data_IF_198461996036
#
_entry.id   IF_198461996036
#
_cell.length_a   1.000
_cell.length_b   1.000
_cell.length_c   1.000
_cell.angle_alpha   90.00
_cell.angle_beta   90.00
_cell.angle_gamma   90.00
#
_symmetry.space_group_name_H-M   'P 1'
#
loop_
_entity.id
_entity.type
_entity.pdbx_description
1 polymer ?
#
# COMPACT_ATOMS: atom_id res chain seq x y z
N UNK A 1 14.41 2.14 -14.12
CA UNK A 1 14.25 1.37 -13.26
C UNK A 1 14.77 0.04 -12.87
N UNK A 2 15.43 -0.67 -14.67
CA UNK A 2 16.19 -1.87 -14.66
C UNK A 2 17.97 -1.52 -13.36
N UNK A 3 18.11 -0.22 -13.30
CA UNK A 3 18.98 0.13 -12.54
C UNK A 3 18.77 -1.05 -10.78
N UNK A 4 17.52 -0.87 -10.59
CA UNK A 4 17.39 -1.26 -8.87
C UNK A 4 17.01 -2.62 -8.69
N UNK A 5 17.14 -3.53 -9.71
CA UNK A 5 16.80 -5.22 -9.68
C UNK A 5 18.48 -5.50 -9.88
N UNK A 6 18.73 -6.17 -9.37
CA UNK A 6 20.13 -6.95 -9.45
C UNK A 6 20.37 -7.50 -11.03
N UNK A 7 21.70 -7.38 -12.01
CA UNK A 7 21.73 -7.58 -13.18
C UNK A 7 21.72 -8.82 -13.16
N UNK A 8 21.97 -9.95 -12.04
CA UNK A 8 22.20 -11.12 -12.23
C UNK A 8 20.50 -11.59 -12.39
N UNK A 9 19.68 -11.19 -11.87
CA UNK A 9 18.49 -11.33 -11.42
C UNK A 9 17.79 -10.90 -12.98
N UNK A 10 17.49 -9.56 -13.49
CA UNK A 10 17.40 -9.15 -14.35
C UNK A 10 17.66 -10.34 -15.61
N UNK A 11 18.82 -10.39 -15.46
CA UNK A 11 19.40 -11.32 -17.04
C UNK A 11 18.62 -13.00 -17.00
N UNK A 12 18.19 -13.50 -15.69
CA UNK A 12 17.47 -14.33 -15.48
C UNK A 12 16.34 -14.19 -15.93
N UNK A 13 15.36 -13.08 -15.45
CA UNK A 13 14.28 -12.67 -15.89
C UNK A 13 13.97 -13.07 -17.17
N UNK A 14 15.14 -12.32 -17.54
CA UNK A 14 14.75 -11.70 -19.27
C UNK A 14 14.89 -13.16 -20.06
N UNK A 15 15.98 -14.05 -19.89
CA UNK A 15 16.09 -15.63 -20.39
C UNK A 15 14.52 -16.60 -20.44
N UNK A 16 13.87 -16.16 -19.00
CA UNK A 16 13.15 -17.26 -18.75
C UNK A 16 11.83 -16.66 -19.41
N UNK A 17 11.94 -14.75 -19.81
CA UNK A 17 10.79 -14.21 -20.83
C UNK A 17 11.22 -14.63 -22.46
N UNK A 18 12.28 -14.62 -22.81
CA UNK A 18 12.86 -14.77 -24.24
C UNK A 18 12.52 -16.23 -24.34
N UNK A 19 12.50 -17.28 -23.64
CA UNK A 19 12.79 -18.89 -23.78
C UNK A 19 11.07 -19.20 -23.71
N UNK A 20 10.17 -18.32 -23.05
CA UNK A 20 9.03 -18.61 -22.75
C UNK A 20 7.99 -18.41 -23.75
N UNK A 21 6.42 -18.85 -23.61
CA UNK A 21 5.90 -18.42 -24.66
C UNK A 21 5.10 -17.02 -24.38
N UNK A 22 4.94 -16.32 -24.95
CA UNK A 22 4.32 -14.55 -25.19
C UNK A 22 3.26 -14.62 -24.55
N UNK A 23 3.31 -14.52 -22.96
CA UNK A 23 1.73 -14.51 -22.12
C UNK A 23 1.43 -13.00 -21.92
N UNK A 24 0.37 -13.17 -21.32
CA UNK A 24 0.33 -12.05 -20.92
C UNK A 24 0.60 -12.16 -19.11
N UNK A 25 0.45 -11.42 -17.85
CA UNK A 25 0.55 -11.30 -16.78
C UNK A 25 -0.76 -12.22 -16.17
N UNK A 26 -1.50 -12.15 -16.24
CA UNK A 26 -2.49 -12.55 -15.93
C UNK A 26 -2.85 -14.35 -16.63
N UNK A 27 -2.32 -14.40 -17.85
CA UNK A 27 -2.18 -15.60 -18.44
C UNK A 27 -1.56 -16.89 -18.01
N UNK A 28 -0.36 -16.09 -17.02
CA UNK A 28 0.67 -16.75 -16.65
C UNK A 28 0.09 -17.18 -15.47
N UNK A 29 -0.39 -16.50 -14.37
CA UNK A 29 -1.11 -17.11 -13.13
C UNK A 29 -2.31 -17.68 -13.20
N UNK A 30 -3.19 -17.78 -14.59
CA UNK A 30 -4.24 -18.51 -15.30
C UNK A 30 -3.58 -19.95 -15.51
N UNK A 31 -2.70 -20.08 -15.98
CA UNK A 31 -1.74 -21.48 -16.40
C UNK A 31 -1.14 -22.07 -15.51
N UNK A 32 -0.67 -21.44 -14.07
CA UNK A 32 -0.24 -22.34 -12.82
C UNK A 32 -1.51 -23.01 -12.60
N UNK A 33 -2.63 -22.74 -12.40
CA UNK A 33 -3.90 -23.68 -11.83
C UNK A 33 -4.42 -22.71 -11.29
N UNK A 34 -4.72 -20.99 -10.99
CA UNK A 34 -5.61 -20.18 -10.18
C UNK A 34 -6.49 -20.01 -11.30
N UNK A 35 -8.25 -20.49 -10.62
CA UNK A 35 -8.85 -20.10 -11.40
C UNK A 35 -9.19 -18.90 -11.30
N UNK A 36 -9.65 -18.09 -10.71
CA UNK A 36 -9.82 -16.70 -10.42
C UNK A 36 -8.90 -15.38 -10.72
N UNK A 37 -7.72 -16.02 -11.34
CA UNK A 37 -6.41 -14.92 -11.61
C UNK A 37 -6.85 -13.68 -12.55
N UNK A 38 -8.56 -13.62 -12.94
CA UNK A 38 -8.99 -12.74 -13.60
C UNK A 38 -9.99 -11.99 -13.10
N UNK A 39 -10.18 -12.13 -11.80
CA UNK A 39 -11.03 -11.41 -11.23
C UNK A 39 -10.28 -10.83 -9.98
N UNK A 40 -8.98 -11.32 -9.94
CA UNK A 40 -7.60 -10.81 -8.63
C UNK A 40 -6.40 -10.40 -9.46
N UNK A 41 -6.24 -9.62 -10.39
CA UNK A 41 -5.31 -9.42 -11.76
C UNK A 41 -4.28 -8.77 -10.07
N UNK A 42 -4.26 -8.32 -9.69
CA UNK A 42 -3.25 -7.02 -8.60
C UNK A 42 -3.35 -8.04 -7.26
N UNK A 43 -3.56 -9.39 -7.03
CA UNK A 43 -3.22 -10.25 -5.89
C UNK A 43 -1.52 -10.34 -5.77
N UNK A 44 -1.17 -10.70 -4.50
CA UNK A 44 0.65 -10.93 -4.36
C UNK A 44 0.13 -12.19 -4.25
N UNK A 45 -0.34 -13.17 -3.91
CA UNK A 45 -0.53 -14.68 -4.07
C UNK A 45 -1.81 -15.22 -4.26
N UNK A 46 -1.88 -16.34 -4.44
CA UNK A 46 -2.66 -17.29 -4.94
C UNK A 46 -2.86 -18.57 -4.06
N UNK A 47 -3.98 -19.32 -4.01
CA UNK A 47 -4.14 -20.79 -3.91
C UNK A 47 -4.51 -21.18 -5.32
N UNK A 48 -3.70 -22.12 -5.84
CA UNK A 48 -4.23 -22.74 -6.85
C UNK A 48 -4.48 -24.08 -6.85
N UNK A 49 -5.28 -25.43 -7.69
CA UNK A 49 -5.47 -26.60 -8.06
C UNK A 49 -4.33 -27.10 -7.28
N UNK A 50 -4.95 -27.99 -6.47
CA UNK A 50 -3.71 -28.86 -5.19
C UNK A 50 -3.50 -28.12 -4.20
N UNK A 51 -3.93 -27.35 -3.74
CA UNK A 51 -3.70 -26.36 -2.73
C UNK A 51 -2.16 -25.90 -2.89
N UNK A 52 -1.69 -26.03 -3.79
CA UNK A 52 -0.47 -24.88 -4.25
C UNK A 52 -0.98 -23.53 -4.07
N UNK A 53 0.57 -23.03 -3.34
CA UNK A 53 0.48 -21.99 -3.34
C UNK A 53 1.57 -21.17 -4.24
N UNK A 54 0.72 -19.67 -4.98
CA UNK A 54 1.57 -18.99 -6.09
C UNK A 54 1.85 -17.94 -5.06
N UNK A 55 2.82 -17.06 -5.39
CA UNK A 55 3.21 -16.04 -4.66
C UNK A 55 4.23 -15.15 -5.74
N UNK A 56 3.91 -13.93 -5.96
CA UNK A 56 4.76 -12.95 -6.54
C UNK A 56 5.95 -12.70 -5.94
N UNK A 57 7.11 -13.07 -6.76
CA UNK A 57 8.39 -12.17 -6.40
C UNK A 57 8.89 -11.24 -6.80
N UNK A 58 8.84 -9.77 -6.15
CA UNK A 58 9.69 -8.69 -7.06
C UNK A 58 10.82 -8.78 -7.19
N UNK A 59 11.21 -8.84 -8.62
CA UNK A 59 13.17 -8.81 -8.79
C UNK A 59 13.67 -7.61 -7.96
N UNK A 60 12.95 -6.73 -7.89
CA UNK A 60 13.89 -5.32 -7.42
C UNK A 60 13.94 -6.00 -5.73
N UNK A 61 13.09 -6.42 -4.86
CA UNK A 61 13.52 -7.04 -3.59
C UNK A 61 14.50 -8.01 -3.52
N UNK A 62 14.48 -9.26 -4.62
CA UNK A 62 15.65 -10.16 -4.61
C UNK A 62 17.01 -9.94 -4.69
N UNK A 63 17.23 -10.36 -3.65
CA UNK A 63 18.98 -10.26 -2.60
C UNK A 63 19.54 -11.62 -3.49
N UNK A 64 20.81 -11.28 -4.13
CA UNK A 64 21.75 -12.29 -4.22
C UNK A 64 22.69 -12.53 -3.27
N UNK A 65 22.63 -13.49 -2.25
CA UNK A 65 24.07 -13.94 -1.17
C UNK A 65 25.29 -14.10 -2.43
N UNK A 66 26.38 -14.35 -1.13
CA UNK A 66 27.47 -15.33 -1.68
C UNK A 66 27.14 -16.46 -2.88
N UNK A 67 27.70 -16.53 -3.45
CA UNK A 67 27.35 -18.23 -4.77
C UNK A 67 26.28 -17.52 -5.42
N UNK A 68 25.80 -17.01 -5.50
CA UNK A 68 24.73 -16.58 -6.74
C UNK A 68 23.35 -17.22 -5.83
N UNK A 69 22.80 -17.35 -4.75
CA UNK A 69 21.94 -17.57 -4.29
C UNK A 69 20.96 -16.95 -3.77
N UNK A 70 19.43 -16.59 -4.67
CA UNK A 70 18.43 -15.48 -4.82
C UNK A 70 17.93 -15.76 -2.83
N UNK A 71 17.70 -14.92 -2.41
CA UNK A 71 16.41 -14.24 -1.36
C UNK A 71 15.77 -13.27 -1.40
N UNK A 72 15.02 -13.37 -0.42
CA UNK A 72 13.65 -11.87 -0.54
C UNK A 72 12.89 -12.12 0.89
N UNK A 73 13.17 -10.69 1.40
CA UNK A 73 12.81 -10.42 2.56
C UNK A 73 11.29 -9.99 2.25
N UNK A 74 10.39 -10.67 3.01
CA UNK A 74 8.85 -10.55 3.38
C UNK A 74 8.85 -9.92 4.58
N UNK A 75 8.07 -8.75 4.73
CA UNK A 75 7.73 -7.93 5.66
C UNK A 75 6.23 -8.38 6.24
N UNK A 76 6.40 -8.84 7.64
CA UNK A 76 5.30 -9.51 8.20
C UNK A 76 4.15 -8.40 8.48
N UNK A 77 4.78 -6.89 8.79
CA UNK A 77 4.02 -5.91 8.46
C UNK A 77 2.84 -5.70 7.69
N UNK A 78 1.60 -6.09 8.13
CA UNK A 78 0.92 -6.01 6.65
C UNK A 78 -0.16 -4.46 7.38
N UNK A 79 0.39 -4.10 7.77
CA UNK A 79 0.18 -2.12 7.67
C UNK A 79 1.09 -1.10 6.93
N UNK A 80 2.06 -1.06 6.96
CA UNK A 80 2.91 -0.41 6.33
C UNK A 80 3.83 -1.12 5.27
N UNK A 81 3.91 -0.19 4.44
CA UNK A 81 4.53 -0.22 2.57
C UNK A 81 6.00 -0.55 3.05
N UNK A 82 6.68 -1.16 2.27
CA UNK A 82 8.14 -1.16 2.10
C UNK A 82 8.59 0.29 2.13
N UNK A 83 9.63 1.07 2.30
CA UNK A 83 9.75 1.97 2.27
C UNK A 83 9.10 3.31 3.30
N UNK A 84 8.29 2.59 4.19
CA UNK A 84 7.10 3.55 4.87
C UNK A 84 5.90 4.18 4.59
N UNK A 85 5.19 4.69 5.15
CA UNK A 85 3.66 5.06 5.34
C UNK A 85 2.81 3.92 5.30
N UNK A 86 1.37 4.42 5.16
CA UNK A 86 0.55 3.38 5.52
C UNK A 86 -0.65 2.53 4.42
N UNK A 87 -0.37 1.83 4.24
CA UNK A 87 -1.47 0.54 3.42
C UNK A 87 -2.69 1.17 3.56
N UNK A 88 -3.16 1.41 2.69
CA UNK A 88 -5.22 1.48 2.68
C UNK A 88 -5.48 0.08 3.10
N UNK A 89 -7.24 0.31 3.61
CA UNK A 89 -7.69 -1.45 3.73
C UNK A 89 -7.10 -2.53 3.05
N UNK A 90 -7.45 -2.17 1.67
CA UNK A 90 -7.47 -2.76 0.36
C UNK A 90 -6.06 -3.30 0.33
N UNK A 91 -5.28 -2.88 0.06
CA UNK A 91 -3.38 -2.78 0.22
C UNK A 91 -3.40 -4.27 1.73
N UNK A 92 -3.72 -3.88 2.94
CA UNK A 92 -3.39 -4.54 3.85
C UNK A 92 -3.92 -5.68 4.13
N UNK A 93 -4.99 -5.89 3.71
CA UNK A 93 -6.19 -7.36 3.11
C UNK A 93 -5.34 -7.52 2.32
N UNK A 94 -4.81 -7.37 1.19
CA UNK A 94 -3.61 -8.43 0.01
C UNK A 94 -2.63 -8.63 0.81
N UNK A 95 -2.03 -7.99 1.49
CA UNK A 95 -0.55 -8.42 2.49
C UNK A 95 -0.95 -9.19 3.63
N UNK A 96 -2.20 -9.30 3.86
CA UNK A 96 -2.78 -10.50 5.25
C UNK A 96 -2.44 -11.55 4.56
N UNK A 97 -3.46 -11.23 2.99
CA UNK A 97 -4.23 -12.76 2.28
C UNK A 97 -2.73 -13.29 1.72
N UNK A 98 -1.79 -12.72 1.69
CA UNK A 98 -0.17 -13.28 1.37
C UNK A 98 0.33 -13.85 2.12
N UNK A 99 0.63 -12.99 3.28
CA UNK A 99 1.19 -13.51 4.56
C UNK A 99 0.76 -15.21 5.30
N UNK A 100 -0.69 -15.34 4.95
CA UNK A 100 -1.67 -16.57 5.44
C UNK A 100 -1.20 -17.59 4.27
N UNK A 101 -1.03 -17.10 3.38
CA UNK A 101 -0.85 -18.44 2.39
C UNK A 101 0.71 -18.75 2.28
N UNK A 102 1.98 -17.69 2.31
CA UNK A 102 3.11 -17.67 2.78
C UNK A 102 3.06 -18.71 3.93
N UNK A 103 2.70 -18.02 4.99
CA UNK A 103 2.85 -19.01 6.64
C UNK A 103 2.43 -20.22 6.72
N UNK A 104 1.13 -20.58 5.78
CA UNK A 104 0.72 -22.06 5.13
C UNK A 104 1.87 -22.77 4.50
N UNK A 105 2.42 -22.17 4.07
CA UNK A 105 3.45 -22.91 3.16
C UNK A 105 4.57 -23.46 4.44
N UNK A 106 5.06 -22.59 5.44
CA UNK A 106 6.49 -22.29 6.26
C UNK A 106 5.53 -23.75 7.56
N UNK A 107 4.47 -23.35 7.48
CA UNK A 107 3.65 -24.56 8.34
C UNK A 107 3.62 -25.78 7.81
N UNK A 108 3.74 -26.21 6.88
CA UNK A 108 3.61 -27.40 6.00
C UNK A 108 4.65 -27.75 6.09
N UNK A 109 5.82 -26.99 6.25
CA UNK A 109 7.56 -27.30 5.20
C UNK A 109 7.36 -27.89 4.16
N UNK A 110 6.38 -26.68 3.11
CA UNK A 110 6.30 -27.03 1.81
C UNK A 110 6.64 -25.94 0.95
N UNK A 111 7.25 -26.10 0.10
CA UNK A 111 7.61 -24.74 -1.18
C UNK A 111 6.00 -23.95 -1.71
N UNK A 112 6.46 -22.82 -2.62
CA UNK A 112 5.70 -22.19 -3.01
C UNK A 112 5.90 -22.02 -5.00
N UNK A 113 5.27 -22.07 -5.65
CA UNK A 113 5.46 -21.69 -7.16
C UNK A 113 5.81 -20.10 -7.26
N UNK A 114 6.65 -19.73 -7.68
CA UNK A 114 6.73 -17.92 -8.06
C UNK A 114 6.13 -17.95 -9.30
N UNK A 115 5.73 -16.83 -9.55
CA UNK A 115 6.21 -15.57 -10.45
C UNK A 115 6.95 -14.44 -10.02
N UNK A 116 8.25 -14.26 -10.89
CA UNK A 116 9.19 -13.05 -11.14
C UNK A 116 7.99 -12.20 -11.48
N UNK A 117 8.36 -11.06 -10.79
CA UNK A 117 7.84 -9.57 -11.65
C UNK A 117 9.03 -8.51 -11.91
N UNK A 118 9.05 -7.69 -12.42
CA UNK A 118 9.75 -6.51 -12.50
C UNK A 118 8.71 -5.75 -13.20
N UNK A 119 8.55 -4.26 -12.47
CA UNK A 119 7.99 -2.91 -12.66
C UNK A 119 8.52 -2.15 -13.65
N UNK A 120 7.16 -1.15 -14.33
CA UNK A 120 7.46 0.14 -14.92
C UNK A 120 7.47 1.37 -14.00
N UNK A 121 7.00 1.46 -12.88
CA UNK A 121 6.90 2.10 -11.78
C UNK A 121 7.03 1.74 -10.27
N UNK A 122 7.94 2.53 -9.68
CA UNK A 122 9.04 2.14 -8.18
C UNK A 122 7.71 1.15 -7.47
N UNK A 123 7.40 0.59 -6.56
CA UNK A 123 6.87 -0.45 -6.05
C UNK A 123 5.71 -0.31 -4.90
N UNK A 124 5.88 1.11 -4.18
CA UNK A 124 5.53 2.10 -3.20
C UNK A 124 4.15 2.43 -4.20
N UNK A 125 4.59 2.88 -5.69
CA UNK A 125 3.30 3.53 -6.53
C UNK A 125 2.49 2.09 -7.22
N UNK A 126 2.65 0.91 -6.93
CA UNK A 126 2.36 -0.12 -7.09
C UNK A 126 1.27 -0.60 -6.47
N UNK A 127 1.39 -0.33 -5.27
CA UNK A 127 0.04 -0.93 -4.12
C UNK A 127 -0.54 0.02 -4.25
N UNK A 128 -0.39 1.27 -4.89
CA UNK A 128 -1.46 3.04 -4.77
C UNK A 128 -2.75 2.56 -6.14
N UNK A 129 -1.86 1.86 -7.57
CA UNK A 129 -2.46 1.78 -8.50
C UNK A 129 -3.06 0.83 -9.11
N UNK A 130 -4.09 0.99 -9.63
CA UNK A 130 -5.20 -0.44 -9.80
C UNK A 130 -4.63 -0.72 -11.44
N UNK A 131 -3.85 0.59 -12.21
CA UNK A 131 -2.99 -0.17 -13.58
C UNK A 131 -1.66 -0.58 -13.60
N UNK A 132 -1.26 -0.81 -12.59
CA UNK A 132 -0.25 -1.45 -12.20
C UNK A 132 0.46 -2.04 -13.62
N UNK A 133 1.60 -1.04 -13.92
CA UNK A 133 2.10 -1.22 -15.51
C UNK A 133 3.47 -2.05 -15.18
N UNK A 134 2.83 -3.46 -14.61
CA UNK A 134 3.75 -4.73 -14.46
C UNK A 134 5.28 -4.51 -16.17
N UNK A 135 5.82 -4.74 -15.91
CA UNK A 135 7.21 -4.53 -17.15
C UNK A 135 6.93 -6.03 -17.37
N UNK A 136 7.50 -6.82 -16.68
CA UNK A 136 7.75 -8.32 -17.20
C UNK A 136 7.04 -9.07 -15.70
N UNK A 137 6.48 -10.26 -16.28
CA UNK A 137 6.09 -11.38 -15.60
C UNK A 137 6.38 -13.01 -15.80
N UNK A 138 7.32 -13.67 -15.20
CA UNK A 138 7.50 -14.52 -15.78
C UNK A 138 7.32 -15.73 -14.59
N UNK A 139 6.88 -16.70 -15.55
CA UNK A 139 6.96 -18.01 -14.02
C UNK A 139 8.40 -18.48 -13.59
N UNK A 140 8.66 -18.51 -12.88
CA UNK A 140 10.27 -19.22 -11.85
C UNK A 140 10.04 -20.60 -11.81
N UNK A 141 10.37 -21.79 -12.56
CA UNK A 141 10.52 -23.13 -12.25
C UNK A 141 10.97 -24.21 -10.96
N UNK A 142 11.98 -22.90 -10.34
CA UNK A 142 12.89 -22.94 -8.90
C UNK A 142 11.54 -23.34 -8.07
N UNK A 143 11.94 -23.73 -7.36
CA UNK A 143 11.32 -24.19 -5.56
C UNK A 143 11.45 -22.64 -5.51
N UNK A 144 10.62 -22.47 -5.06
CA UNK A 144 10.81 -21.45 -3.84
C UNK A 144 10.12 -21.99 -2.47
N UNK A 145 10.70 -21.22 -1.29
CA UNK A 145 10.08 -21.50 -0.17
C UNK A 145 10.66 -20.45 1.63
N UNK A 146 9.78 -20.73 2.56
CA UNK A 146 9.88 -19.67 3.61
C UNK A 146 10.80 -20.55 4.17
N UNK A 147 12.27 -19.89 4.35
CA UNK A 147 13.60 -20.36 5.15
C UNK A 147 13.22 -20.08 6.28
N UNK A 148 12.96 -18.90 7.41
CA UNK A 148 12.88 -18.38 8.42
C UNK A 148 11.45 -17.63 8.33
N UNK A 149 10.42 -17.54 9.48
CA UNK A 149 9.57 -16.91 10.31
C UNK A 149 9.73 -15.94 11.09
N UNK A 150 9.98 -15.06 11.33
CA UNK A 150 10.42 -13.87 12.65
C UNK A 150 9.75 -12.96 12.83
N UNK A 151 8.84 -13.04 13.19
CA UNK A 151 7.45 -12.24 13.75
C UNK A 151 8.48 -11.28 15.06
N UNK A 152 9.02 -11.12 15.68
CA UNK A 152 9.83 -10.42 16.69
C UNK A 152 10.72 -9.48 16.01
N UNK A 153 10.92 -9.90 14.79
CA UNK A 153 11.99 -8.78 13.85
C UNK A 153 10.85 -8.42 12.23
N UNK A 154 9.66 -8.80 12.43
CA UNK A 154 8.45 -8.46 11.40
C UNK A 154 8.98 -8.75 10.61
N UNK A 155 9.79 -10.03 10.16
CA UNK A 155 10.47 -10.51 8.68
C UNK A 155 9.96 -11.98 8.67
N UNK A 156 10.01 -12.55 6.85
CA UNK A 156 10.21 -13.76 6.88
C UNK A 156 11.25 -13.63 5.66
N UNK A 157 11.71 -14.65 5.71
CA UNK A 157 12.59 -15.06 4.61
C UNK A 157 12.95 -16.13 3.67
N UNK A 158 12.48 -15.51 2.51
CA UNK A 158 12.17 -16.06 1.53
C UNK A 158 13.31 -16.83 0.24
N UNK A 159 13.56 -17.82 0.08
CA UNK A 159 14.68 -18.81 -0.53
C UNK A 159 14.31 -19.12 -1.90
N UNK A 160 15.21 -18.96 -2.73
CA UNK A 160 15.07 -19.96 -4.00
C UNK A 160 16.06 -20.86 -4.34
N UNK A 161 15.82 -22.35 -4.67
CA UNK A 161 16.41 -23.21 -4.86
C UNK A 161 16.65 -24.48 -3.42
N UNK A 162 17.54 -25.58 -3.55
CA UNK A 162 17.58 -26.20 -2.71
C UNK A 162 17.56 -25.65 -1.49
N UNK A 163 16.53 -26.14 -0.64
CA UNK A 163 16.11 -26.54 1.00
C UNK A 163 17.37 -26.43 2.07
N UNK A 164 17.44 -26.11 3.15
CA UNK A 164 18.49 -25.56 4.36
C UNK A 164 19.46 -24.80 3.86
N UNK A 165 19.20 -23.96 3.18
CA UNK A 165 20.65 -22.85 3.08
C UNK A 165 19.55 -21.49 3.89
N UNK A 166 20.26 -20.85 4.18
CA UNK A 166 19.25 -19.86 5.19
C UNK A 166 20.99 -18.20 4.53
N UNK A 167 20.17 -17.31 4.15
CA UNK A 167 21.13 -16.19 3.85
C UNK A 167 22.07 -15.72 5.42
N UNK A 168 23.26 -15.41 5.03
CA UNK A 168 23.87 -14.61 6.43
C UNK A 168 23.11 -13.52 6.95
N UNK A 169 23.53 -13.23 8.51
CA UNK A 169 22.93 -12.02 9.03
C UNK A 169 23.23 -10.71 8.35
N UNK A 170 24.43 -10.90 7.14
CA UNK A 170 25.23 -9.58 7.14
C UNK A 170 24.34 -9.62 5.52
N UNK A 171 23.82 -10.50 4.91
CA UNK A 171 23.10 -10.66 3.73
C UNK A 171 21.70 -9.71 3.92
N UNK A 172 21.17 -10.16 5.42
CA UNK A 172 19.95 -9.81 5.48
C UNK A 172 20.11 -8.19 6.19
N UNK A 173 21.01 -7.93 6.27
CA UNK A 173 21.02 -6.18 7.07
C UNK A 173 21.67 -5.61 5.68
N UNK A 174 21.92 -6.61 4.59
CA UNK A 174 22.25 -5.76 3.39
C UNK A 174 20.83 -5.57 2.86
N UNK A 175 20.62 -6.43 2.83
CA UNK A 175 18.56 -6.07 2.09
C UNK A 175 17.87 -5.36 2.47
N UNK A 176 18.06 -5.35 3.89
CA UNK A 176 16.94 -4.50 4.46
C UNK A 176 17.55 -3.07 4.31
N UNK A 177 18.59 -2.88 4.35
CA UNK A 177 18.79 -1.05 3.66
C UNK A 177 18.77 -0.87 2.28
N UNK A 178 18.39 -1.82 1.36
CA UNK A 178 18.05 -1.36 -0.09
C UNK A 178 16.06 -1.10 0.35
N UNK A 179 15.74 -1.58 1.23
CA UNK A 179 14.06 -0.96 1.33
C UNK A 179 12.91 -1.98 1.35
N UNK A 180 13.20 -3.29 1.26
CA UNK A 180 12.16 -4.55 0.74
C UNK A 180 11.19 -4.66 2.22
N UNK A 181 12.14 -4.36 3.71
CA UNK A 181 11.48 -4.34 4.46
C UNK A 181 11.53 -2.45 5.08
N UNK A 182 10.18 -1.96 6.12
CA UNK A 182 10.05 -0.68 6.90
C UNK A 182 10.96 -0.88 7.49
N UNK A 183 12.50 0.04 8.04
CA UNK A 183 13.19 0.05 8.95
C UNK A 183 12.35 0.14 10.18
N UNK A 184 13.48 -0.61 11.09
CA UNK A 184 12.94 -0.50 12.38
C UNK A 184 13.17 0.29 13.01
N UNK A 185 12.32 1.65 12.87
CA UNK A 185 12.47 3.17 13.31
C UNK A 185 11.46 2.90 14.47
N UNK A 186 12.79 2.47 15.32
CA UNK A 186 12.55 2.38 17.03
C UNK A 186 10.85 2.16 17.46
N UNK A 187 10.77 1.05 17.98
CA UNK A 187 9.85 0.49 19.11
C UNK A 187 9.66 1.75 19.97
N UNK A 188 9.76 3.10 19.91
CA UNK A 188 9.62 4.39 20.48
C UNK A 188 8.70 4.86 19.80
N UNK A 189 7.83 5.74 20.30
CA UNK A 189 7.03 6.57 19.56
C UNK A 189 6.32 6.63 18.20
N UNK A 190 5.42 5.63 18.13
CA UNK A 190 4.32 6.01 16.92
C UNK A 190 4.22 7.61 17.25
N UNK A 191 4.61 8.24 16.09
CA UNK A 191 4.52 9.77 15.77
C UNK A 191 2.84 10.30 16.67
N UNK A 192 3.37 10.77 17.97
CA UNK A 192 2.16 11.36 18.60
C UNK A 192 1.31 11.94 17.66
N UNK A 193 0.34 11.77 17.63
CA UNK A 193 -0.33 12.64 17.03
C UNK A 193 -0.94 13.78 17.34
N UNK A 194 -1.09 14.74 16.38
CA UNK A 194 -0.76 16.23 16.42
C UNK A 194 -2.00 16.13 18.02
N UNK A 195 -1.09 16.90 18.86
CA UNK A 195 -1.94 16.79 20.05
C UNK A 195 -2.71 18.93 20.16
N UNK A 196 -2.26 19.62 19.47
CA UNK A 196 -3.35 20.88 19.23
C UNK A 196 -3.89 20.75 18.33
N UNK A 197 -5.44 21.38 18.23
CA UNK A 197 -6.47 21.37 17.25
C UNK A 197 -5.65 22.26 15.47
N UNK A 198 -5.30 23.16 15.88
CA UNK A 198 -4.73 23.35 14.42
C UNK A 198 -3.30 22.66 13.99
N UNK A 199 -2.98 22.00 14.69
CA UNK A 199 -2.18 20.83 14.18
C UNK A 199 -2.81 19.56 13.24
N UNK A 200 -3.74 19.18 14.37
CA UNK A 200 -4.78 18.05 13.92
C UNK A 200 -5.28 18.77 12.29
N UNK A 201 -5.96 19.79 12.49
CA UNK A 201 -6.36 20.58 10.95
C UNK A 201 -5.37 20.95 10.19
N UNK A 202 -4.40 21.36 10.57
CA UNK A 202 -3.68 21.27 9.13
C UNK A 202 -3.14 19.78 8.70
N UNK A 203 -2.91 18.58 9.70
CA UNK A 203 -2.66 17.56 8.79
C UNK A 203 -4.24 17.09 8.05
N UNK A 204 -5.22 17.11 8.52
CA UNK A 204 -6.32 16.99 7.99
C UNK A 204 -6.38 17.42 6.45
N UNK A 205 -5.96 18.99 6.42
CA UNK A 205 -6.09 19.36 5.15
C UNK A 205 -5.02 19.29 4.16
N UNK A 206 -3.84 18.29 4.93
CA UNK A 206 -2.64 18.30 3.95
C UNK A 206 -3.40 16.50 3.59
N UNK A 207 -4.09 16.15 4.31
CA UNK A 207 -4.70 14.76 3.73
C UNK A 207 -5.55 14.64 2.92
N UNK A 208 -6.55 15.61 2.78
CA UNK A 208 -7.71 15.71 1.77
C UNK A 208 -6.72 16.21 0.82
N UNK A 209 -5.94 17.44 0.23
CA UNK A 209 -5.49 17.99 -1.06
C UNK A 209 -4.79 16.77 -1.60
N UNK A 210 -3.41 16.00 -0.48
CA UNK A 210 -2.87 15.24 -0.90
C UNK A 210 -4.00 13.80 -1.62
N UNK A 211 -5.23 13.21 -1.19
CA UNK A 211 -6.46 12.60 -1.45
C UNK A 211 -6.42 12.57 -2.96
N UNK A 212 -7.25 14.08 -2.92
CA UNK A 212 -7.89 14.63 -4.27
C UNK A 212 -6.72 14.45 -5.23
N UNK A 213 -5.84 15.22 -5.22
CA UNK A 213 -4.05 14.90 -5.84
C UNK A 213 -3.81 13.86 -6.48
N UNK A 214 -4.12 12.74 -5.55
CA UNK A 214 -3.76 11.39 -6.07
C UNK A 214 -4.74 10.94 -6.97
N UNK A 215 -5.71 11.03 -7.19
CA UNK A 215 -7.02 10.69 -7.78
C UNK A 215 -6.66 11.63 -8.95
N UNK A 216 -5.37 12.54 -9.44
CA UNK A 216 -6.06 13.30 -10.53
C UNK A 216 -6.55 14.72 -10.86
N UNK A 217 -7.34 14.51 -9.59
CA UNK A 217 -8.16 16.05 -9.33
C UNK A 217 -7.53 17.35 -8.90
N UNK A 218 -8.06 18.28 -9.48
CA UNK A 218 -7.12 19.72 -9.26
C UNK A 218 -8.15 19.85 -7.86
N UNK A 219 -7.46 20.44 -6.72
CA UNK A 219 -7.40 20.66 -5.15
C UNK A 219 -7.06 21.88 -5.03
N UNK A 220 -7.66 23.24 -4.73
CA UNK A 220 -6.89 24.42 -4.31
C UNK A 220 -7.71 24.65 -2.88
N UNK A 221 -6.58 25.19 -1.71
CA UNK A 221 -6.71 25.30 -0.94
C UNK A 221 -7.26 26.75 -1.18
N UNK A 222 -8.27 27.08 -0.32
CA UNK A 222 -8.92 28.69 -0.70
C UNK A 222 -9.47 28.93 0.55
N UNK A 223 -8.89 28.31 2.11
CA UNK A 223 -9.20 29.08 3.68
C UNK A 223 -9.33 30.49 3.38
N UNK A 224 -7.83 31.41 2.87
CA UNK A 224 -7.66 32.61 2.79
C UNK A 224 -9.09 33.19 2.52
N UNK A 225 -9.44 32.81 1.58
CA UNK A 225 -10.98 33.53 1.21
C UNK A 225 -12.13 33.70 1.94
N UNK A 226 -12.24 32.95 2.93
CA UNK A 226 -13.26 32.96 4.09
C UNK A 226 -14.27 32.63 3.52
N UNK A 227 -14.56 31.63 2.53
CA UNK A 227 -16.11 31.20 1.44
C UNK A 227 -16.64 30.54 2.14
N UNK A 228 -16.49 29.79 3.80
CA UNK A 228 -17.43 28.94 4.23
C UNK A 228 -16.69 27.25 4.05
N UNK A 229 -16.01 27.35 3.31
CA UNK A 229 -15.37 26.01 2.79
C UNK A 229 -14.07 26.21 2.42
N UNK A 230 -13.15 25.46 2.86
CA UNK A 230 -11.48 25.33 2.29
C UNK A 230 -10.89 24.91 1.19
N UNK A 231 -11.69 24.02 0.61
CA UNK A 231 -11.08 23.53 -0.62
C UNK A 231 -11.83 23.12 -1.90
N UNK A 232 -11.25 23.66 -2.86
CA UNK A 232 -12.26 23.77 -4.26
C UNK A 232 -11.70 22.74 -5.14
N UNK A 233 -12.37 21.55 -5.18
CA UNK A 233 -12.06 20.11 -6.04
C UNK A 233 -13.05 20.26 -7.42
N UNK A 234 -11.60 20.31 -8.72
CA UNK A 234 -12.21 20.24 -10.01
C UNK A 234 -11.61 19.04 -10.78
N UNK A 235 -12.22 18.91 -11.52
CA UNK A 235 -11.19 17.66 -12.80
C UNK A 235 -10.48 18.10 -13.75
N UNK A 236 -9.83 17.48 -14.87
CA UNK A 236 -8.78 18.14 -15.15
C UNK A 236 -9.22 18.97 -16.72
N UNK A 237 -10.79 18.98 -16.72
CA UNK A 237 -11.32 19.79 -17.65
C UNK A 237 -11.65 21.16 -16.99
N UNK A 238 -11.76 21.36 -15.75
CA UNK A 238 -12.06 22.53 -14.99
C UNK A 238 -13.24 22.61 -14.27
N UNK A 239 -14.03 21.20 -14.61
CA UNK A 239 -15.87 21.17 -14.05
C UNK A 239 -15.32 21.81 -12.78
N UNK A 240 -15.91 22.16 -11.62
CA UNK A 240 -16.00 22.08 -10.66
C UNK A 240 -17.00 20.76 -10.11
N UNK A 241 -16.37 20.15 -8.50
CA UNK A 241 -17.17 19.04 -8.89
C UNK A 241 -17.53 19.18 -6.94
N UNK A 242 -16.55 19.72 -6.13
CA UNK A 242 -17.02 19.98 -4.84
C UNK A 242 -16.27 21.19 -3.96
N UNK A 243 -16.74 21.52 -2.96
CA UNK A 243 -16.38 22.59 -1.88
C UNK A 243 -16.64 22.02 -0.68
N UNK A 244 -14.99 21.83 -0.48
CA UNK A 244 -15.20 20.45 0.62
C UNK A 244 -14.93 21.61 2.29
N UNK A 245 -15.15 21.75 3.41
CA UNK A 245 -14.94 21.66 4.18
C UNK A 245 -14.41 20.75 5.30
N UNK A 246 -12.79 20.61 5.41
CA UNK A 246 -12.00 19.75 6.20
C UNK A 246 -12.27 19.77 7.55
N UNK A 247 -12.28 18.81 8.57
CA UNK A 247 -12.15 18.78 10.19
C UNK A 247 -11.48 17.42 10.23
N UNK A 248 -10.09 17.84 10.94
CA UNK A 248 -9.78 16.53 12.02
C UNK A 248 -10.26 16.32 13.14
N UNK A 249 -9.89 14.88 13.13
CA UNK A 249 -10.15 14.56 14.65
C UNK A 249 -8.99 13.40 14.96
N UNK A 250 -8.57 13.61 16.49
CA UNK A 250 -7.36 12.81 17.11
C UNK A 250 -7.67 12.29 17.91
N UNK A 251 -6.73 10.88 18.62
CA UNK A 251 -7.13 10.57 19.76
C UNK A 251 -7.04 11.49 21.07
N UNK A 252 -6.54 12.43 21.13
CA UNK A 252 -6.25 13.22 22.28
C UNK A 252 -7.41 14.66 21.85
N UNK A 253 -7.85 14.40 20.78
CA UNK A 253 -8.91 15.35 19.87
C UNK A 253 -10.49 15.25 19.58
N UNK A 254 -10.70 13.94 19.69
CA UNK A 254 -12.07 13.23 19.14
C UNK A 254 -12.69 14.29 18.42
N UNK A 255 -13.16 15.48 19.06
CA UNK A 255 -14.47 15.97 18.39
C UNK A 255 -14.04 17.42 17.65
N UNK A 256 -15.11 18.01 17.10
CA UNK A 256 -14.92 19.35 15.91
C UNK A 256 -16.19 19.84 15.86
N UNK A 257 -16.29 21.17 15.39
CA UNK A 257 -17.39 22.04 15.21
C UNK A 257 -17.70 22.68 13.95
N UNK A 258 -18.45 22.46 13.07
CA UNK A 258 -18.61 23.65 11.79
C UNK A 258 -18.49 25.06 12.64
N UNK A 259 -17.88 26.11 12.01
CA UNK A 259 -18.37 27.84 12.19
C UNK A 259 -19.49 28.08 11.99
N UNK A 260 -20.33 29.25 12.22
CA UNK A 260 -21.23 29.95 11.41
C UNK A 260 -21.49 29.94 10.42
N UNK A 261 -20.26 30.24 10.05
CA UNK A 261 -20.01 30.39 8.20
C UNK A 261 -20.37 29.45 7.33
N UNK A 262 -19.97 28.48 7.92
CA UNK A 262 -19.61 26.96 7.44
C UNK A 262 -20.85 26.55 7.17
N UNK A 263 -21.79 26.37 8.46
CA UNK A 263 -23.11 25.89 8.73
C UNK A 263 -23.73 26.37 7.57
N UNK A 264 -23.82 27.86 7.35
CA UNK A 264 -24.52 29.18 6.50
C UNK A 264 -24.46 28.50 4.96
N UNK A 265 -23.12 28.21 4.81
CA UNK A 265 -22.64 27.90 3.38
C UNK A 265 -23.41 26.22 3.02
N UNK A 266 -23.09 25.76 3.92
CA UNK A 266 -23.75 24.15 3.54
C UNK A 266 -24.73 23.69 3.39
N UNK A 267 -25.98 24.92 3.43
CA UNK A 267 -27.18 25.30 3.46
C UNK A 267 -27.44 26.09 1.48
N UNK A 268 -26.72 27.00 1.50
CA UNK A 268 -27.06 27.23 0.23
C UNK A 268 -25.92 26.82 -0.94
N UNK A 269 -24.67 25.90 -0.72
CA UNK A 269 -23.75 25.50 -1.60
C UNK A 269 -24.57 24.42 -2.08
N UNK A 270 -24.78 24.10 -3.08
CA UNK A 270 -25.04 22.30 -3.52
C UNK A 270 -23.85 21.34 -3.58
N UNK A 271 -22.90 22.20 -4.04
CA UNK A 271 -21.79 21.18 -4.00
C UNK A 271 -20.95 20.97 -2.68
N UNK A 272 -21.28 21.86 -1.53
CA UNK A 272 -20.39 21.74 0.05
C UNK A 272 -20.65 20.29 0.33
N UNK A 273 -19.07 19.64 0.85
CA UNK A 273 -19.56 18.55 1.84
C UNK A 273 -18.61 18.85 2.77
N UNK A 274 -18.90 18.01 3.73
CA UNK A 274 -18.51 18.22 5.30
C UNK A 274 -17.30 16.42 4.86
N UNK A 275 -15.94 16.67 5.14
CA UNK A 275 -15.13 15.83 5.34
C UNK A 275 -14.40 16.04 6.19
N UNK A 276 -14.36 14.45 6.86
CA UNK A 276 -14.26 14.47 8.57
C UNK A 276 -12.62 13.24 8.22
N UNK A 277 -11.84 13.98 8.13
CA UNK A 277 -10.41 13.09 8.92
C UNK A 277 -10.19 12.26 10.03
N UNK A 278 -10.43 11.17 10.29
CA UNK A 278 -10.50 10.29 11.30
C UNK A 278 -8.68 9.85 11.65
N UNK A 279 -8.16 9.99 13.03
CA UNK A 279 -6.44 10.21 13.29
C UNK A 279 -5.79 11.37 12.52
N UNK A 280 -6.31 11.87 12.44
CA UNK A 280 -5.43 13.16 11.29
C UNK A 280 -3.79 13.09 11.54
N UNK A 281 -2.99 13.50 10.62
CA UNK A 281 -1.54 13.36 11.18
C UNK A 281 -1.15 12.19 11.71
N UNK A 282 -1.97 10.79 11.57
CA UNK A 282 -1.07 9.98 11.77
C UNK A 282 -1.17 8.93 10.85
N UNK A 283 -0.48 7.71 10.65
CA UNK A 283 -0.64 6.40 9.87
C UNK A 283 -2.02 5.58 9.56
N UNK A 284 -2.70 5.60 10.49
CA UNK A 284 -4.14 5.14 10.64
C UNK A 284 -5.31 6.23 9.83
N UNK A 285 -4.65 7.70 9.70
CA UNK A 285 -5.83 8.55 9.03
C UNK A 285 -6.90 8.24 7.43
N UNK A 286 -7.78 8.22 8.27
CA UNK A 286 -8.98 8.04 6.96
C UNK A 286 -10.12 8.79 6.97
N UNK A 287 -10.32 9.28 5.86
CA UNK A 287 -11.94 10.57 5.94
C UNK A 287 -12.89 9.61 5.63
N UNK A 288 -14.37 10.40 5.67
CA UNK A 288 -15.52 9.95 5.56
C UNK A 288 -15.95 11.31 5.00
N UNK A 289 -16.68 11.37 3.73
CA UNK A 289 -17.46 12.44 3.05
C UNK A 289 -19.23 12.69 3.63
N UNK A 290 -19.55 13.74 4.04
CA UNK A 290 -21.02 13.94 4.37
C UNK A 290 -21.42 14.74 3.76
N UNK A 291 -22.90 14.71 3.53
CA UNK A 291 -23.62 15.90 2.88
C UNK A 291 -24.20 17.24 4.18
N UNK A 292 -24.50 18.28 3.64
CA UNK A 292 -24.63 19.08 4.40
C UNK A 292 -26.24 17.96 5.35
N UNK A 293 -26.77 17.17 4.95
CA UNK A 293 -27.91 16.51 5.74
C UNK A 293 -27.21 15.65 6.38
N UNK A 294 -26.32 15.11 6.70
CA UNK A 294 -25.60 14.18 7.18
C UNK A 294 -24.48 14.56 8.16
N UNK A 295 -24.77 15.91 8.34
CA UNK A 295 -23.75 16.23 9.12
C UNK A 295 -23.46 15.83 10.72
N UNK A 296 -25.04 15.88 10.78
CA UNK A 296 -24.90 15.07 12.46
C UNK A 296 -24.58 13.55 12.65
N UNK A 297 -24.73 13.11 11.39
CA UNK A 297 -23.96 11.47 11.57
C UNK A 297 -22.09 11.55 11.73
N UNK A 298 -22.15 12.52 11.45
CA UNK A 298 -20.53 12.63 11.77
C UNK A 298 -19.93 12.47 13.16
N UNK A 299 -19.01 10.97 13.35
CA UNK A 299 -18.37 10.98 14.32
C UNK A 299 -17.60 12.19 14.49
N UNK A 300 -17.61 12.85 16.40
CA UNK A 300 -16.68 13.37 17.17
C UNK A 300 -17.30 15.20 16.32
N UNK A 301 -18.96 15.12 15.82
CA UNK A 301 -19.29 16.24 15.66
C UNK A 301 -20.28 16.75 16.99
N UNK A 302 -20.22 18.19 17.67
CA UNK A 302 -20.62 18.89 18.48
C UNK A 302 -21.22 20.01 17.76
N UNK A 303 -22.69 19.88 17.77
CA UNK A 303 -23.40 20.89 18.06
C UNK A 303 -22.72 22.44 18.76
N UNK A 304 -22.45 23.61 18.04
CA UNK A 304 -22.32 24.98 19.26
C UNK A 304 -23.81 25.39 19.09
N UNK A 305 -24.34 25.47 20.51
CA UNK A 305 -25.37 26.07 20.86
C UNK A 305 -25.47 27.63 20.71
#
# INVERSE_FOLDING_TARGET
MDKEVDPSVLAAIDEMRLSGPRLTPVEIVAKMGVFDARDKPFEHAWLATGDNVIATIWGEYVSVAAGGRWFYLESLDAQRRPGGGVRSAQQAQRAKDRLALLKRTFDAGQGFRAVLQTNRVAIAELESNKSAKVSTRVRDDAEWHVASWEPEQQLAVLVRGARGWVPTEADIAAAKARGSVAADDDADAAPAGPTTTDAVQAAAMAYVMGHFKGYGYNAEDVTSKALGYDIEVSNAKGAMLLKVVVKGTAPALPTFALTPEESLCAVREPLWRLLVVADAGTATAAHKIYKPTEVDQAPGFQRKA
#
